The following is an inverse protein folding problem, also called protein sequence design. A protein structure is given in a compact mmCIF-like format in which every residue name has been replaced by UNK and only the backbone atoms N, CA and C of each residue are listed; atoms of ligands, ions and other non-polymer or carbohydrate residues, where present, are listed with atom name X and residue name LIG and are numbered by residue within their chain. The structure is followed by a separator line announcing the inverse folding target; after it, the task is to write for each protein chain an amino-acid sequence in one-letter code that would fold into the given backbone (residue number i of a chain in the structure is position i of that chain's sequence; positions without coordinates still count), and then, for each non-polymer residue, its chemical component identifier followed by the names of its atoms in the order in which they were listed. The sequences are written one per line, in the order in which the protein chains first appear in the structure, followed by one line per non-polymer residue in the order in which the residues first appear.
data_IF_799571681863
#
_entry.id   IF_799571681863
#
_cell.length_a   1.000
_cell.length_b   1.000
_cell.length_c   1.000
_cell.angle_alpha   90.00
_cell.angle_beta   90.00
_cell.angle_gamma   90.00
#
_symmetry.space_group_name_H-M   'P 1'
#
loop_
_entity.id
_entity.type
_entity.pdbx_description
1 polymer ?
#
# COMPACT_ATOMS: atom_id res chain seq x y z
N UNK A 1 -4.89 28.64 9.75
CA UNK A 1 -5.73 28.08 8.42
C UNK A 1 -5.56 26.12 8.61
N UNK A 2 -6.51 25.42 8.97
CA UNK A 2 -6.05 23.85 9.01
C UNK A 2 -6.02 23.62 7.50
N UNK A 3 -5.42 22.85 6.99
CA UNK A 3 -5.32 22.75 5.71
C UNK A 3 -5.83 21.05 5.82
N UNK A 4 -7.10 20.90 6.12
CA UNK A 4 -7.54 19.47 5.51
C UNK A 4 -6.45 18.21 4.89
N UNK A 5 -5.93 17.40 5.42
CA UNK A 5 -5.49 16.31 4.08
C UNK A 5 -6.78 16.10 3.53
N UNK A 6 -6.77 16.22 2.71
CA UNK A 6 -8.41 15.77 1.64
C UNK A 6 -7.30 14.48 0.79
N UNK A 7 -6.77 14.34 0.58
CA UNK A 7 -6.44 12.61 0.17
C UNK A 7 -4.90 12.08 0.51
N UNK A 8 -4.85 10.83 0.53
CA UNK A 8 -4.03 10.10 1.03
C UNK A 8 -3.73 8.53 -0.36
N UNK A 9 -3.04 8.94 -1.29
CA UNK A 9 -2.50 7.84 -1.90
C UNK A 9 -2.20 6.84 -1.50
N UNK A 10 -2.95 5.51 -2.09
CA UNK A 10 -2.24 4.12 -1.53
C UNK A 10 -2.32 3.19 -2.77
N UNK A 11 -0.85 3.09 -2.62
CA UNK A 11 -0.22 1.64 -4.09
C UNK A 11 -0.28 0.37 -3.30
N UNK A 12 -0.77 -1.08 -4.03
CA UNK A 12 -0.77 -2.11 -4.07
C UNK A 12 -0.72 -3.19 -4.79
N UNK A 13 1.03 -3.59 -4.50
CA UNK A 13 0.98 -4.89 -5.09
C UNK A 13 0.67 -6.42 -4.33
N UNK A 14 -0.31 -7.00 -5.48
CA UNK A 14 -1.15 -8.51 -4.78
C UNK A 14 -0.05 -8.78 -5.69
N UNK A 15 0.72 -10.45 -4.82
CA UNK A 15 1.34 -11.47 -5.03
C UNK A 15 0.81 -12.66 -4.71
N UNK A 16 0.53 -13.65 -5.94
CA UNK A 16 0.26 -14.88 -5.44
C UNK A 16 -0.34 -15.59 -6.68
N UNK A 17 -1.26 -16.57 -6.45
CA UNK A 17 -1.79 -17.74 -7.77
C UNK A 17 -2.29 -16.91 -8.26
N UNK A 18 -2.39 -16.90 -9.67
CA UNK A 18 -3.45 -16.35 -10.93
C UNK A 18 -4.88 -16.31 -10.59
N UNK A 19 -5.23 -17.47 -10.18
CA UNK A 19 -6.54 -17.89 -10.34
C UNK A 19 -6.96 -16.91 -8.76
N UNK A 20 -6.55 -16.77 -7.58
CA UNK A 20 -6.50 -15.90 -6.42
C UNK A 20 -6.81 -14.34 -6.95
N UNK A 21 -5.57 -13.76 -8.14
CA UNK A 21 -5.17 -12.37 -8.68
C UNK A 21 -6.93 -12.43 -9.15
N UNK A 22 -6.86 -13.70 -10.19
CA UNK A 22 -8.46 -13.23 -11.12
C UNK A 22 -9.61 -12.77 -10.19
N UNK A 23 -9.60 -14.09 -8.89
CA UNK A 23 -10.97 -13.89 -8.17
C UNK A 23 -11.13 -12.52 -7.58
N UNK A 24 -9.72 -11.87 -7.16
CA UNK A 24 -9.84 -10.63 -6.73
C UNK A 24 -10.21 -9.89 -7.65
N UNK A 25 -9.86 -9.70 -9.09
CA UNK A 25 -10.39 -8.84 -9.70
C UNK A 25 -11.60 -8.50 -10.00
N UNK A 26 -11.96 -9.96 -9.79
CA UNK A 26 -13.90 -10.16 -10.21
C UNK A 26 -14.48 -10.08 -9.14
N UNK A 27 -14.28 -9.63 -8.27
CA UNK A 27 -15.03 -9.18 -6.92
C UNK A 27 -15.03 -7.83 -6.46
N UNK A 28 -14.08 -7.02 -6.42
CA UNK A 28 -13.21 -6.08 -5.46
C UNK A 28 -13.28 -5.06 -6.90
N UNK A 29 -12.70 -5.61 -8.09
CA UNK A 29 -12.50 -4.29 -8.92
C UNK A 29 -13.75 -4.57 -10.40
N UNK A 30 -14.52 -3.14 -9.96
CA UNK A 30 -15.48 -2.60 -10.70
C UNK A 30 -15.31 -1.41 -11.68
N UNK A 31 -16.34 -1.58 -12.59
CA UNK A 31 -16.56 -0.44 -13.22
C UNK A 31 -16.79 0.69 -12.81
N UNK A 32 -16.17 1.68 -12.45
CA UNK A 32 -16.32 2.94 -12.28
C UNK A 32 -17.21 3.71 -12.71
N UNK A 33 -17.89 4.23 -11.02
CA UNK A 33 -19.12 5.43 -11.76
C UNK A 33 -18.82 6.22 -13.24
N UNK A 34 -19.91 6.42 -13.91
CA UNK A 34 -19.82 7.33 -15.18
C UNK A 34 -19.76 8.87 -14.70
N UNK A 35 -18.93 9.06 -13.94
CA UNK A 35 -19.41 10.49 -13.46
C UNK A 35 -18.08 11.17 -13.63
N UNK A 36 -17.94 11.41 -14.70
CA UNK A 36 -17.54 13.02 -15.35
C UNK A 36 -16.09 13.63 -14.64
N UNK A 37 -15.19 12.73 -13.62
CA UNK A 37 -14.25 13.90 -13.37
C UNK A 37 -12.89 12.86 -13.58
N UNK A 38 -12.82 11.81 -13.85
CA UNK A 38 -11.56 11.42 -14.70
C UNK A 38 -12.22 10.13 -15.29
N UNK A 39 -11.53 9.84 -16.57
CA UNK A 39 -11.93 8.72 -17.70
C UNK A 39 -11.13 7.57 -17.41
N UNK A 40 -11.53 7.14 -15.53
CA UNK A 40 -11.40 5.86 -15.26
C UNK A 40 -12.37 4.69 -15.56
N UNK A 41 -12.38 3.79 -16.57
CA UNK A 41 -12.81 2.71 -16.97
C UNK A 41 -13.57 1.87 -15.62
N UNK A 42 -12.42 1.44 -14.30
CA UNK A 42 -12.24 0.81 -13.17
C UNK A 42 -12.52 1.60 -11.80
N UNK A 43 -12.90 0.62 -11.22
CA UNK A 43 -12.67 1.29 -9.53
C UNK A 43 -12.40 0.15 -8.62
N UNK A 44 -11.36 0.39 -7.53
CA UNK A 44 -12.06 -0.92 -6.22
C UNK A 44 -13.16 -0.55 -5.61
N UNK A 45 -13.75 -1.43 -5.31
CA UNK A 45 -15.04 -1.36 -4.61
C UNK A 45 -15.10 -2.02 -3.02
N UNK A 46 -14.35 -0.84 -2.43
CA UNK A 46 -13.98 -1.28 -1.09
C UNK A 46 -15.42 -1.50 0.16
N UNK A 47 -16.56 -0.99 -0.48
CA UNK A 47 -17.67 -0.87 0.20
C UNK A 47 -18.26 -1.95 0.03
N UNK A 48 -18.20 -3.05 -0.43
CA UNK A 48 -18.69 -4.43 -1.00
C UNK A 48 -18.02 -5.30 0.60
N UNK A 49 -16.64 -4.59 1.06
CA UNK A 49 -16.35 -5.24 2.11
C UNK A 49 -16.92 -5.42 3.64
N UNK A 50 -17.69 -6.72 3.78
CA UNK A 50 -18.52 -5.90 5.11
C UNK A 50 -17.74 -5.18 6.41
N UNK A 51 -17.50 -4.07 6.52
CA UNK A 51 -17.13 -3.08 7.37
C UNK A 51 -17.26 -1.69 7.56
N UNK A 52 -16.94 -1.07 6.88
CA UNK A 52 -16.82 0.27 6.64
C UNK A 52 -16.32 0.68 5.03
N UNK A 53 -17.44 0.81 4.46
CA UNK A 53 -17.73 1.36 3.01
C UNK A 53 -16.58 2.45 2.63
N UNK A 54 -15.57 2.97 2.78
CA UNK A 54 -14.57 3.55 2.52
C UNK A 54 -14.41 4.14 1.02
N UNK A 55 -14.50 5.58 0.85
CA UNK A 55 -14.21 5.72 -0.51
C UNK A 55 -13.36 6.06 -1.28
N UNK A 56 -12.84 5.44 -2.05
CA UNK A 56 -11.82 5.31 -3.56
C UNK A 56 -11.79 6.09 -4.10
N UNK A 57 -11.02 6.91 -5.10
CA UNK A 57 -10.94 7.05 -6.14
C UNK A 57 -9.98 7.21 -7.12
N UNK A 58 -9.66 7.84 -8.29
CA UNK A 58 -8.44 7.67 -8.71
C UNK A 58 -8.07 6.40 -9.04
N UNK A 59 -8.85 5.70 -9.59
CA UNK A 59 -7.99 3.94 -9.36
C UNK A 59 -7.23 3.80 -11.08
N UNK A 60 -6.15 3.15 -10.78
CA UNK A 60 -5.49 3.47 -11.70
C UNK A 60 -4.87 2.29 -11.29
N UNK A 61 -4.63 0.81 -12.72
CA UNK A 61 -3.92 -0.22 -12.97
C UNK A 61 -2.63 -0.01 -13.09
N UNK A 62 -1.24 -0.48 -12.23
CA UNK A 62 0.23 -0.61 -12.46
C UNK A 62 0.33 -1.19 -13.43
N UNK A 63 0.87 -1.51 -14.91
CA UNK A 63 1.26 -2.31 -15.79
C UNK A 63 2.69 -1.80 -16.33
N UNK A 64 3.24 -3.12 -17.28
CA UNK A 64 3.14 -4.57 -17.26
C UNK A 64 2.72 -5.32 -15.77
N UNK A 65 1.96 -5.91 -15.39
CA UNK A 65 2.14 -7.05 -14.63
C UNK A 65 2.78 -8.60 -14.82
N UNK A 66 4.25 -8.74 -14.07
CA UNK A 66 4.36 -10.25 -14.17
C UNK A 66 3.47 -11.46 -14.07
N UNK A 67 3.77 -12.15 -14.21
CA UNK A 67 3.00 -13.62 -13.54
C UNK A 67 2.99 -13.96 -12.13
N UNK A 68 1.72 -13.91 -11.55
CA UNK A 68 1.25 -14.38 -10.38
C UNK A 68 1.63 -12.22 -9.37
N UNK A 69 1.62 -11.25 -10.14
CA UNK A 69 1.73 -10.08 -9.39
C UNK A 69 0.34 -9.52 -10.02
N UNK A 70 -0.29 -8.38 -9.36
CA UNK A 70 -1.25 -7.43 -9.86
C UNK A 70 -0.88 -5.70 -9.17
N UNK A 71 -1.18 -4.95 -9.98
CA UNK A 71 -0.64 -3.93 -9.30
C UNK A 71 -1.82 -2.53 -9.27
N UNK A 72 -2.06 -2.11 -8.41
CA UNK A 72 -2.92 -0.86 -9.22
C UNK A 72 -2.81 0.34 -7.71
N UNK A 73 -3.30 1.21 -8.04
CA UNK A 73 -2.94 2.86 -7.21
C UNK A 73 -4.83 3.32 -7.00
N UNK A 74 -4.73 4.11 -5.90
CA UNK A 74 -6.20 4.65 -5.60
C UNK A 74 -6.15 5.23 -4.52
N UNK A 75 -6.53 6.65 -4.30
CA UNK A 75 -7.09 7.59 -3.56
C UNK A 75 -7.89 7.34 -2.32
N UNK A 76 -7.79 8.02 -0.99
CA UNK A 76 -8.92 7.62 -0.09
C UNK A 76 -8.93 8.81 0.65
N UNK A 77 -10.04 9.08 1.63
CA UNK A 77 -9.67 10.42 2.46
C UNK A 77 -9.00 10.26 3.69
N UNK A 78 -7.96 10.66 3.73
CA UNK A 78 -7.06 11.12 5.18
C UNK A 78 -6.64 9.64 5.82
N UNK A 79 -6.71 8.49 5.28
CA UNK A 79 -5.98 7.64 6.05
C UNK A 79 -5.98 6.47 4.91
N UNK A 80 -4.75 5.16 5.18
CA UNK A 80 -5.29 3.99 4.34
C UNK A 80 -6.24 3.26 5.07
N UNK A 81 -7.06 2.31 4.02
CA UNK A 81 -8.31 1.64 4.44
C UNK A 81 -8.14 0.04 5.59
N UNK A 82 -7.14 0.51 6.39
CA UNK A 82 -6.30 -0.69 7.34
C UNK A 82 -7.17 -1.93 7.41
N UNK A 83 -8.86 -1.80 7.81
CA UNK A 83 -9.41 -2.32 8.35
C UNK A 83 -10.21 -3.22 7.26
N UNK A 84 -10.40 -2.34 5.86
CA UNK A 84 -10.71 -3.14 4.23
C UNK A 84 -9.62 -4.31 4.23
N UNK A 85 -8.37 -3.81 4.25
CA UNK A 85 -7.57 -5.03 3.99
C UNK A 85 -7.04 -5.49 4.80
N UNK A 86 -7.43 -6.03 6.25
CA UNK A 86 -7.46 -6.90 7.07
C UNK A 86 -8.64 -7.80 6.48
N UNK A 87 -9.66 -7.40 6.46
CA UNK A 87 -10.97 -8.44 5.70
C UNK A 87 -10.65 -8.89 4.53
N UNK A 88 -9.91 -8.11 3.38
CA UNK A 88 -9.79 -8.58 2.58
C UNK A 88 -8.15 -9.91 2.34
N UNK A 89 -7.46 -9.78 3.19
CA UNK A 89 -6.50 -10.75 3.70
C UNK A 89 -6.94 -12.25 4.17
N UNK A 90 -8.21 -11.70 4.81
CA UNK A 90 -8.87 -13.05 5.42
C UNK A 90 -9.89 -13.56 4.23
N UNK A 91 -10.39 -13.09 3.50
CA UNK A 91 -11.21 -13.21 2.36
C UNK A 91 -10.06 -13.96 1.23
N UNK A 92 -8.83 -13.54 0.95
CA UNK A 92 -8.16 -14.26 0.10
C UNK A 92 -6.69 -14.62 0.77
N UNK A 93 -6.30 -15.86 1.64
CA UNK A 93 -5.45 -16.05 2.31
C UNK A 93 -3.94 -16.43 1.77
N UNK A 94 -4.18 -16.88 0.33
CA UNK A 94 -3.29 -16.83 -0.80
C UNK A 94 -2.69 -15.94 -1.39
N UNK A 95 -3.54 -14.72 -1.15
CA UNK A 95 -2.68 -13.46 -1.57
C UNK A 95 -2.02 -12.49 -0.73
N UNK A 96 -0.86 -12.17 -1.06
CA UNK A 96 0.17 -11.28 0.25
C UNK A 96 -0.19 -10.05 -0.40
N UNK A 97 -0.22 -8.86 0.29
CA UNK A 97 -0.37 -7.43 -0.30
C UNK A 97 0.08 -6.86 0.59
N UNK A 98 1.36 -5.94 -0.57
CA UNK A 98 2.51 -5.16 -0.47
C UNK A 98 1.62 -3.30 -0.58
N UNK A 99 1.64 -3.48 0.53
CA UNK A 99 1.00 -1.86 0.23
C UNK A 99 1.53 -0.83 0.63
N UNK A 100 1.40 0.57 0.09
CA UNK A 100 2.21 2.03 0.48
C UNK A 100 1.35 2.68 0.63
N UNK A 101 1.58 3.80 1.27
CA UNK A 101 0.00 4.91 1.33
C UNK A 101 1.24 5.98 1.93
N UNK A 102 1.05 7.50 1.16
CA UNK A 102 1.34 8.55 1.60
C UNK A 102 0.14 9.62 1.60
N UNK A 103 0.05 10.84 2.72
CA UNK A 103 -0.92 11.96 2.86
C UNK A 103 -0.02 13.25 1.94
N UNK A 104 -0.99 13.86 1.22
CA UNK A 104 -0.55 14.44 0.27
C UNK A 104 -0.45 16.09 1.10
N UNK A 105 -0.53 16.21 2.04
CA UNK A 105 0.23 17.10 3.27
C UNK A 105 1.27 16.94 4.18
N UNK A 106 2.34 15.75 3.67
CA UNK A 106 3.16 14.59 4.54
C UNK A 106 3.55 14.13 6.09
N UNK A 107 1.57 14.71 6.22
CA UNK A 107 1.48 14.27 7.67
C UNK A 107 1.98 12.62 7.90
N UNK A 108 1.65 11.66 7.42
CA UNK A 108 1.67 10.64 7.02
C UNK A 108 1.80 9.65 5.97
N UNK A 109 3.37 8.78 6.34
CA UNK A 109 3.30 7.55 5.23
C UNK A 109 3.05 6.09 5.85
N UNK A 110 2.89 5.02 5.23
CA UNK A 110 3.06 3.85 5.66
C UNK A 110 3.42 2.89 4.61
N UNK A 111 3.99 1.72 4.95
CA UNK A 111 3.89 0.92 3.98
C UNK A 111 3.92 -0.48 4.46
N UNK A 112 4.09 -1.86 3.90
CA UNK A 112 4.20 -3.23 4.42
C UNK A 112 2.75 -3.98 3.72
N UNK A 113 3.01 -5.15 5.00
CA UNK A 113 2.14 -6.63 4.14
C UNK A 113 0.97 -6.41 5.01
N UNK A 114 0.00 -6.85 4.46
CA UNK A 114 -0.88 -8.00 4.69
C UNK A 114 -0.90 -9.33 3.95
N UNK A 115 -1.17 -10.27 4.82
CA UNK A 115 -1.02 -11.91 4.58
C UNK A 115 0.59 -11.87 4.26
N UNK A 116 1.37 -11.25 5.11
CA UNK A 116 2.85 -11.17 5.21
C UNK A 116 3.79 -12.87 4.90
N UNK A 117 4.46 -12.10 3.80
CA UNK A 117 5.18 -13.43 3.50
C UNK A 117 6.57 -13.28 4.19
N UNK A 118 7.22 -14.82 4.40
CA UNK A 118 8.33 -15.00 5.12
C UNK A 118 9.38 -13.78 5.04
N UNK A 119 9.70 -13.05 5.78
CA UNK A 119 10.86 -12.21 6.41
C UNK A 119 10.24 -10.80 5.60
N UNK A 120 8.73 -10.59 5.26
CA UNK A 120 7.84 -9.47 5.33
C UNK A 120 7.71 -8.84 6.25
N UNK A 121 7.06 -7.34 6.84
CA UNK A 121 6.34 -7.03 7.91
C UNK A 121 5.70 -6.55 7.82
N UNK A 122 4.27 -6.54 8.89
CA UNK A 122 3.37 -6.08 8.62
C UNK A 122 2.84 -4.84 8.47
N UNK A 123 1.98 -4.27 8.08
CA UNK A 123 1.54 -2.65 7.40
C UNK A 123 1.38 -1.90 8.60
N UNK A 124 2.43 -0.92 8.44
CA UNK A 124 1.96 0.02 9.52
C UNK A 124 2.08 1.64 8.76
N UNK A 125 1.65 2.90 9.35
CA UNK A 125 1.07 4.06 9.06
C UNK A 125 1.98 5.06 9.64
N UNK A 126 2.72 4.28 10.62
CA UNK A 126 3.29 5.51 11.69
C UNK A 126 4.72 6.10 11.00
N UNK A 127 5.18 5.88 9.73
CA UNK A 127 6.06 5.59 9.05
C UNK A 127 7.23 7.86 9.20
N UNK A 128 7.64 7.99 9.29
CA UNK A 128 8.41 9.15 9.62
C UNK A 128 9.02 9.65 7.89
N UNK A 129 7.64 10.64 7.46
CA UNK A 129 7.74 11.63 6.35
C UNK A 129 8.89 12.74 6.44
N UNK A 130 9.71 12.56 5.82
CA UNK A 130 11.22 13.52 5.26
C UNK A 130 10.51 14.95 5.05
N UNK A 131 10.92 15.75 5.73
CA UNK A 131 10.44 17.55 5.64
C UNK A 131 10.31 18.11 4.67
N UNK A 132 9.13 18.61 3.77
CA UNK A 132 9.12 19.29 2.46
C UNK A 132 9.30 18.27 1.48
N UNK A 133 9.10 17.03 1.67
CA UNK A 133 9.14 15.70 0.25
C UNK A 133 7.60 16.01 -0.38
N UNK A 134 6.50 16.52 -0.01
CA UNK A 134 5.36 17.04 -0.35
C UNK A 134 4.94 18.27 -0.19
N UNK A 135 5.77 19.67 -1.53
CA UNK A 135 5.15 20.65 -0.61
C UNK A 135 3.99 20.80 -1.05
N UNK A 136 3.10 21.32 -0.20
CA UNK A 136 1.70 22.26 0.28
C UNK A 136 1.60 22.94 -1.29
N UNK A 137 0.44 22.33 -2.26
CA UNK A 137 0.23 22.75 -3.50
C UNK A 137 -0.98 22.40 -3.79
N UNK A 138 -2.03 23.02 -4.05
CA UNK A 138 -3.51 23.55 -4.75
C UNK A 138 -3.54 21.89 -5.90
N UNK A 139 -2.29 21.08 -6.21
CA UNK A 139 -2.22 20.23 -7.71
C UNK A 139 -1.45 18.95 -7.10
N UNK A 140 -2.26 18.05 -7.80
CA UNK A 140 -1.62 16.43 -8.27
C UNK A 140 -0.44 16.72 -8.79
N UNK A 141 0.34 15.05 -8.20
CA UNK A 141 1.72 15.13 -8.80
C UNK A 141 2.48 15.25 -9.81
N UNK A 142 3.15 16.38 -10.16
CA UNK A 142 4.41 16.26 -11.36
C UNK A 142 4.90 14.52 -11.37
N UNK A 143 5.37 14.31 -12.89
CA UNK A 143 6.01 13.34 -12.97
C UNK A 143 7.53 13.00 -11.97
N UNK A 144 8.29 14.41 -12.02
CA UNK A 144 9.28 14.05 -11.20
C UNK A 144 9.39 13.98 -9.59
N UNK A 145 8.57 14.39 -8.66
CA UNK A 145 7.71 14.16 -7.19
C UNK A 145 7.24 12.60 -7.27
N UNK A 146 6.94 11.91 -8.05
CA UNK A 146 6.46 10.60 -8.13
C UNK A 146 7.58 9.57 -8.06
N UNK A 147 8.66 9.96 -8.98
CA UNK A 147 10.32 9.40 -9.58
C UNK A 147 10.55 9.10 -7.70
N UNK A 148 11.08 10.73 -7.24
CA UNK A 148 11.14 10.72 -5.88
C UNK A 148 10.54 9.75 -4.90
N UNK A 149 9.37 9.94 -4.71
CA UNK A 149 8.61 8.84 -4.00
C UNK A 149 8.82 7.45 -4.07
N UNK A 150 9.04 6.61 -5.32
CA UNK A 150 9.01 5.16 -5.66
C UNK A 150 10.62 5.33 -5.00
N UNK A 151 11.91 6.26 -5.44
CA UNK A 151 12.88 5.97 -4.69
C UNK A 151 13.22 5.78 -3.33
N UNK A 152 11.88 6.68 -2.54
CA UNK A 152 12.28 6.60 -1.07
C UNK A 152 11.60 5.58 -0.55
N UNK A 153 10.55 4.88 -1.14
CA UNK A 153 9.93 3.97 -0.84
C UNK A 153 10.97 2.83 -0.75
N UNK A 154 11.60 2.94 -2.09
CA UNK A 154 12.48 1.31 -2.22
C UNK A 154 13.61 1.72 -1.10
N UNK A 155 14.12 2.85 -0.84
CA UNK A 155 15.01 2.94 0.19
C UNK A 155 14.72 2.58 1.60
N UNK A 156 13.47 2.66 1.69
CA UNK A 156 12.63 2.44 2.84
C UNK A 156 12.41 1.18 3.04
N UNK A 157 12.01 0.33 1.80
CA UNK A 157 12.06 -1.17 1.80
C UNK A 157 13.21 -1.87 2.24
N UNK A 158 14.17 -1.02 1.11
CA UNK A 158 15.39 -1.63 1.69
C UNK A 158 16.78 -1.74 3.20
N UNK A 159 15.89 -0.52 3.86
CA UNK A 159 16.26 -0.53 5.41
C UNK A 159 16.01 -1.16 6.18
N UNK A 160 13.95 -1.67 5.88
CA UNK A 160 13.58 -2.89 6.86
C UNK A 160 13.70 -3.99 6.34
N UNK A 161 14.56 -4.30 4.99
CA UNK A 161 15.02 -6.00 4.91
C UNK A 161 16.47 -6.02 5.72
N UNK A 162 17.50 -5.19 5.39
CA UNK A 162 18.54 -5.01 6.29
C UNK A 162 18.20 -4.79 7.74
N UNK A 163 17.56 -4.27 8.54
CA UNK A 163 17.30 -4.50 9.93
C UNK A 163 16.80 -5.15 10.27
N UNK A 164 16.04 -6.28 9.57
CA UNK A 164 15.18 -8.05 9.81
C UNK A 164 16.78 -8.49 9.92
N UNK A 165 17.61 -8.28 8.66
CA UNK A 165 18.51 -9.31 8.58
C UNK A 165 19.79 -8.90 9.82
N UNK A 166 19.67 -8.19 10.63
CA UNK A 166 20.87 -7.49 11.27
C UNK A 166 20.21 -8.06 13.12
N UNK A 167 18.81 -8.46 12.87
CA UNK A 167 18.20 -8.44 14.14
C UNK A 167 18.20 -10.28 14.21
N UNK A 168 17.57 -10.69 12.67
CA UNK A 168 17.76 -12.52 12.56
C UNK A 168 19.31 -12.91 13.39
N UNK A 169 20.41 -12.22 12.25
CA UNK A 169 21.83 -12.73 12.52
C UNK A 169 22.36 -12.41 14.37
N UNK A 170 21.39 -11.16 14.88
CA UNK A 170 21.80 -10.60 16.57
C UNK A 170 21.36 -11.93 17.06
N UNK A 171 20.21 -12.34 17.13
CA UNK A 171 19.36 -13.40 17.96
C UNK A 171 20.02 -14.89 17.66
N UNK A 172 20.95 -15.21 16.94
CA UNK A 172 21.66 -16.36 16.59
C UNK A 172 23.03 -16.30 17.54
N UNK A 173 23.50 -15.29 17.59
CA UNK A 173 25.18 -15.35 18.16
C UNK A 173 24.64 -15.32 20.01
N UNK A 174 23.32 -14.77 20.42
CA UNK A 174 22.91 -14.83 21.75
C UNK A 174 22.57 -16.49 22.35
N UNK A 175 21.58 -17.24 21.36
CA UNK A 175 21.87 -18.52 21.71
C UNK A 175 22.34 -19.37 22.18
N UNK A 176 23.70 -19.25 21.60
CA UNK A 176 25.43 -20.31 21.51
C UNK A 176 26.30 -19.89 22.65
N UNK A 177 25.67 -19.01 23.31
CA UNK A 177 26.06 -18.28 24.90
C UNK A 177 26.14 -19.03 26.19
N UNK A 178 24.84 -20.04 26.28
CA UNK A 178 24.67 -20.32 27.63
C UNK A 178 24.32 -22.03 27.38
N UNK A 179 25.47 -22.71 27.23
CA UNK A 179 25.71 -23.91 28.18
C UNK A 179 27.32 -23.93 28.22
N UNK A 180 27.39 -23.82 29.73
CA UNK A 180 28.28 -24.10 30.23
C UNK A 180 27.62 -24.13 31.64
#
# INVERSE_FOLDING_TARGET
MFTMCDEMWNSVDIYGPQAEIERFKRLCIVRGPINDWEDNELAIDLTRIPGYGRTAWNFRELGPHEHCMYSFAFDTVASFPSAEFEELAELFPKLAFDCECIADDDRSMGYGWFNVPPGGRGFRDDCNVPKGYWTKGISKRPPAAEKRHAAVIAALKQDLLEATTRSLLGRSVSQRGRLH
#
